data_IF_632829967654
#
_entry.id   IF_632829967654
#
_cell.length_a   1.000
_cell.length_b   1.000
_cell.length_c   1.000
_cell.angle_alpha   90.00
_cell.angle_beta   90.00
_cell.angle_gamma   90.00
#
_symmetry.space_group_name_H-M   'P 1'
#
loop_
_entity.id
_entity.type
_entity.pdbx_description
1 polymer ?
#
# COMPACT_ATOMS: atom_id res chain seq x y z
N UNK A 1 -17.04 5.30 16.77
CA UNK A 1 -16.42 5.32 17.43
C UNK A 1 -15.35 4.22 16.85
N UNK A 2 -14.08 4.24 17.18
CA UNK A 2 -12.92 3.40 16.86
C UNK A 2 -13.36 2.07 17.52
N UNK A 3 -13.97 1.74 18.50
CA UNK A 3 -13.87 -0.07 19.09
C UNK A 3 -15.38 -0.32 17.99
N UNK A 4 -16.45 0.32 18.14
CA UNK A 4 -17.42 -0.02 17.07
C UNK A 4 -16.88 -0.39 15.53
N UNK A 5 -16.05 0.51 15.26
CA UNK A 5 -15.04 0.32 13.81
C UNK A 5 -14.18 -0.83 14.01
N UNK A 6 -13.76 -1.35 15.34
CA UNK A 6 -12.89 -2.63 15.07
C UNK A 6 -13.62 -3.77 15.70
N UNK A 7 -14.99 -3.37 16.17
CA UNK A 7 -15.82 -4.65 16.59
C UNK A 7 -16.11 -5.43 14.64
N UNK A 8 -16.77 -4.21 14.11
CA UNK A 8 -17.46 -4.50 12.61
C UNK A 8 -16.29 -5.01 11.70
N UNK A 9 -14.90 -4.37 11.72
CA UNK A 9 -13.75 -5.10 10.97
C UNK A 9 -13.63 -6.48 11.25
N UNK A 10 -13.88 -6.97 12.31
CA UNK A 10 -13.42 -7.75 13.47
C UNK A 10 -11.70 -7.76 13.86
N UNK A 11 -11.26 -8.60 14.97
CA UNK A 11 -10.20 -8.42 15.72
C UNK A 11 -9.37 -9.37 14.85
N UNK A 12 -7.60 -9.55 14.71
CA UNK A 12 -7.05 -8.16 15.31
C UNK A 12 -7.10 -7.26 14.45
N UNK A 13 -7.11 -6.16 14.77
CA UNK A 13 -6.99 -4.69 14.22
C UNK A 13 -6.19 -3.81 14.31
N UNK A 14 -5.43 -2.85 13.34
CA UNK A 14 -4.55 -1.44 13.46
C UNK A 14 -5.01 -0.76 13.46
N UNK A 15 -4.57 0.62 14.63
CA UNK A 15 -4.96 1.76 14.50
C UNK A 15 -3.70 2.26 13.78
N UNK A 16 -3.94 3.43 12.79
CA UNK A 16 -3.32 4.37 12.42
C UNK A 16 -3.47 5.99 12.52
N UNK A 17 -2.53 6.65 12.88
CA UNK A 17 -2.87 8.13 12.91
C UNK A 17 -3.23 8.76 11.71
N UNK A 18 -4.32 9.89 11.72
CA UNK A 18 -4.57 10.61 10.67
C UNK A 18 -4.64 11.54 11.13
N UNK A 19 -3.60 12.89 10.21
CA UNK A 19 -3.08 14.01 10.05
C UNK A 19 -2.45 14.65 8.87
N UNK A 20 -2.68 15.92 8.77
CA UNK A 20 -2.43 16.37 7.61
C UNK A 20 -0.77 16.63 7.57
N UNK A 21 -0.20 16.42 8.74
CA UNK A 21 1.25 17.33 8.71
C UNK A 21 2.56 15.96 8.76
N UNK A 22 2.11 15.17 8.87
CA UNK A 22 2.98 13.71 9.21
C UNK A 22 2.39 12.95 7.42
N UNK A 23 3.80 12.15 7.01
CA UNK A 23 3.51 10.87 6.25
C UNK A 23 3.61 10.08 6.56
N UNK A 24 4.86 9.94 7.37
CA UNK A 24 5.60 8.83 8.39
C UNK A 24 4.80 8.91 9.92
N UNK A 25 4.08 7.77 9.73
CA UNK A 25 2.52 7.96 11.05
C UNK A 25 4.20 7.25 12.34
N UNK A 26 4.24 6.15 11.38
CA UNK A 26 5.51 5.30 12.27
C UNK A 26 6.91 5.64 13.05
N UNK A 27 7.05 6.89 13.00
CA UNK A 27 8.15 7.96 13.67
C UNK A 27 7.44 8.38 14.80
N UNK A 28 5.85 8.81 14.74
CA UNK A 28 5.72 9.00 15.83
C UNK A 28 4.97 8.22 16.59
N UNK A 29 5.02 6.84 16.33
CA UNK A 29 4.63 5.73 17.18
C UNK A 29 2.57 5.83 17.37
N UNK A 30 2.60 6.81 16.08
CA UNK A 30 0.94 7.11 15.38
C UNK A 30 0.59 5.60 14.89
N UNK A 31 0.95 4.24 14.92
CA UNK A 31 0.66 3.14 14.23
C UNK A 31 0.97 1.98 15.71
N UNK A 32 -0.35 1.62 15.84
CA UNK A 32 -0.40 0.29 16.65
C UNK A 32 -1.38 -0.67 16.06
N UNK A 33 -0.49 -2.09 16.48
CA UNK A 33 -0.74 -2.61 15.75
C UNK A 33 -1.04 -4.18 16.97
N UNK A 34 -1.59 -5.28 16.30
CA UNK A 34 -2.12 -6.35 17.34
C UNK A 34 -3.19 -6.03 18.23
N UNK A 35 -4.21 -5.53 18.00
CA UNK A 35 -5.21 -4.77 18.77
C UNK A 35 -6.28 -6.09 18.69
N UNK A 36 -6.39 -6.32 19.98
CA UNK A 36 -7.48 -8.15 19.98
C UNK A 36 -8.59 -8.08 20.14
N UNK A 37 -9.09 -6.58 21.19
CA UNK A 37 -10.50 -6.38 22.08
C UNK A 37 -9.86 -5.43 22.46
N UNK A 38 -11.59 -4.85 22.88
CA UNK A 38 -12.15 -3.54 22.85
C UNK A 38 -11.08 -2.46 23.89
N UNK A 39 -10.30 -2.97 25.07
CA UNK A 39 -9.84 -2.80 25.59
C UNK A 39 -8.26 -2.28 25.13
N UNK A 40 -8.00 -2.91 23.99
CA UNK A 40 -6.24 -2.34 23.62
C UNK A 40 -6.20 -1.58 22.37
N UNK A 41 -7.55 -1.47 21.82
CA UNK A 41 -8.07 -0.25 20.93
C UNK A 41 -8.27 0.90 21.87
N UNK A 42 -9.02 0.89 22.97
CA UNK A 42 -9.26 2.00 23.70
C UNK A 42 -7.14 2.40 24.35
N UNK A 43 -6.49 1.66 24.83
CA UNK A 43 -4.98 2.12 25.12
C UNK A 43 -4.39 2.63 24.34
N UNK A 44 -4.58 1.69 22.73
CA UNK A 44 -3.80 2.59 21.83
C UNK A 44 -4.12 3.74 21.31
N UNK A 45 -5.44 4.15 21.27
CA UNK A 45 -6.02 5.17 20.80
C UNK A 45 -5.37 6.53 21.90
N UNK A 46 -5.58 6.26 23.10
CA UNK A 46 -5.06 6.89 24.26
C UNK A 46 -3.15 7.21 24.24
N UNK A 47 -2.71 6.25 23.48
CA UNK A 47 -1.41 6.57 23.23
C UNK A 47 -0.95 7.05 22.11
N UNK A 48 -1.90 7.03 21.38
CA UNK A 48 -1.42 7.78 19.75
C UNK A 48 -1.80 8.74 20.38
N UNK A 49 -2.65 9.64 20.98
CA UNK A 49 -3.16 11.17 21.09
C UNK A 49 -2.25 11.69 21.79
N UNK A 50 -1.72 10.87 22.76
CA UNK A 50 -0.19 11.43 23.99
C UNK A 50 0.79 11.30 22.94
N UNK A 51 1.25 10.70 22.10
CA UNK A 51 1.99 10.85 21.61
C UNK A 51 2.11 12.12 20.25
N UNK A 52 0.87 12.06 19.50
CA UNK A 52 0.70 13.40 18.99
C UNK A 52 0.88 14.82 19.54
N UNK A 53 0.39 14.84 20.50
CA UNK A 53 0.61 15.87 21.61
C UNK A 53 1.59 16.13 21.48
N UNK A 54 2.78 15.42 22.02
CA UNK A 54 3.99 15.48 22.71
C UNK A 54 4.82 15.95 21.49
N UNK A 55 4.63 15.88 20.05
CA UNK A 55 5.22 15.76 19.09
C UNK A 55 4.79 17.16 18.23
N UNK A 56 3.94 17.73 19.10
CA UNK A 56 2.97 18.95 18.43
C UNK A 56 1.93 18.75 17.09
N UNK A 57 1.59 17.66 17.07
CA UNK A 57 0.80 17.38 15.45
C UNK A 57 -0.61 17.05 16.13
N UNK A 58 -1.37 17.89 15.49
CA UNK A 58 -2.34 17.94 15.51
C UNK A 58 -3.39 16.42 14.47
N UNK A 59 -4.09 16.18 15.24
CA UNK A 59 -4.65 14.32 15.61
C UNK A 59 -6.14 15.01 14.74
N UNK A 60 -6.89 14.41 13.58
CA UNK A 60 -7.85 14.41 13.17
C UNK A 60 -8.36 13.40 13.52
N UNK A 61 -7.85 12.18 14.26
CA UNK A 61 -8.66 10.75 14.57
C UNK A 61 -7.53 9.38 13.98
N UNK A 62 -8.08 8.59 14.36
CA UNK A 62 -7.59 7.53 13.83
C UNK A 62 -8.38 6.75 12.86
N UNK A 63 -7.76 5.94 11.77
CA UNK A 63 -8.07 4.89 10.57
C UNK A 63 -7.66 3.59 11.54
N UNK A 64 -9.20 2.75 11.54
CA UNK A 64 -9.07 1.29 11.96
C UNK A 64 -8.87 0.15 11.16
N UNK A 65 -8.21 -0.18 11.06
CA UNK A 65 -7.89 -1.23 9.77
C UNK A 65 -7.66 -3.10 9.89
N UNK A 66 -8.21 -3.74 9.31
CA UNK A 66 -7.73 -5.20 9.61
C UNK A 66 -6.20 -5.52 9.29
N UNK A 67 -5.79 -6.22 10.74
CA UNK A 67 -4.73 -6.65 10.43
C UNK A 67 -4.26 -7.90 9.81
N UNK A 68 -3.53 -7.90 8.59
CA UNK A 68 -3.30 -8.87 7.78
C UNK A 68 -2.11 -9.56 8.37
N UNK A 69 -1.92 -11.09 7.87
CA UNK A 69 -1.10 -12.12 8.70
C UNK A 69 -1.14 -12.86 7.00
N UNK A 70 0.53 -13.44 7.40
CA UNK A 70 0.78 -14.98 6.44
C UNK A 70 1.05 -14.35 4.75
N UNK A 71 1.07 -13.35 4.59
CA UNK A 71 0.94 -12.40 3.22
C UNK A 71 2.56 -12.02 3.29
N UNK A 72 2.70 -11.87 1.65
CA UNK A 72 3.89 -11.23 1.06
C UNK A 72 3.94 -9.47 0.79
N UNK A 73 4.66 -9.26 1.64
CA UNK A 73 4.77 -7.68 0.93
C UNK A 73 5.42 -7.45 -0.58
N UNK A 74 4.60 -6.96 -1.28
CA UNK A 74 4.87 -5.74 -2.90
C UNK A 74 4.58 -4.54 -2.75
N UNK A 75 5.61 -4.13 -3.78
CA UNK A 75 5.59 -2.30 -3.82
C UNK A 75 4.77 -2.91 -5.22
N UNK A 76 3.75 -1.56 -5.76
CA UNK A 76 2.83 -1.86 -7.16
C UNK A 76 2.81 -0.18 -7.23
N UNK A 77 3.36 0.34 -8.29
CA UNK A 77 3.22 1.78 -8.30
C UNK A 77 2.64 2.35 -9.91
N UNK A 78 2.37 3.67 -9.89
CA UNK A 78 2.64 4.39 -11.21
C UNK A 78 2.77 5.48 -11.23
N UNK A 79 4.07 6.10 -12.01
CA UNK A 79 4.69 7.26 -12.36
C UNK A 79 4.48 7.95 -13.46
N UNK A 80 4.11 8.74 -13.95
CA UNK A 80 4.20 9.54 -15.29
C UNK A 80 5.93 10.13 -15.36
N UNK A 81 6.76 9.58 -16.34
CA UNK A 81 7.93 10.05 -16.84
C UNK A 81 7.72 11.14 -17.67
N UNK A 82 8.65 11.74 -17.95
CA UNK A 82 8.19 12.75 -18.37
C UNK A 82 8.55 12.43 -20.26
N UNK A 83 9.62 11.35 -20.55
CA UNK A 83 9.67 11.08 -21.87
C UNK A 83 9.13 9.86 -22.14
N UNK A 84 8.50 8.88 -21.21
CA UNK A 84 7.56 7.60 -21.30
C UNK A 84 6.18 8.15 -21.14
N UNK A 85 5.83 8.67 -20.77
CA UNK A 85 5.05 8.70 -20.21
C UNK A 85 4.79 8.24 -18.75
N UNK A 86 3.23 7.34 -18.71
CA UNK A 86 2.66 6.81 -18.04
C UNK A 86 3.83 5.17 -17.76
N UNK A 87 4.06 4.84 -16.45
CA UNK A 87 4.79 4.17 -15.99
C UNK A 87 4.54 2.98 -15.08
N UNK A 88 4.19 1.72 -14.92
CA UNK A 88 3.60 0.92 -13.52
C UNK A 88 5.11 0.64 -13.13
N UNK A 89 5.10 -0.06 -12.10
CA UNK A 89 6.36 -0.78 -11.74
C UNK A 89 5.65 -1.07 -10.37
N UNK A 90 6.51 -2.37 -10.45
CA UNK A 90 6.35 -4.01 -9.23
C UNK A 90 7.95 -3.87 -8.55
N UNK A 91 7.59 -4.44 -7.36
CA UNK A 91 8.83 -5.05 -6.73
C UNK A 91 8.77 -5.69 -5.39
N UNK A 92 9.73 -5.84 -4.68
CA UNK A 92 9.67 -6.17 -3.12
C UNK A 92 9.02 -4.88 -2.52
N UNK A 93 8.66 -4.77 -1.50
CA UNK A 93 7.66 -3.68 -0.69
C UNK A 93 8.43 -3.65 0.64
N UNK A 94 7.80 -2.97 1.50
CA UNK A 94 8.17 -3.31 2.93
C UNK A 94 9.18 -2.30 3.20
N UNK A 95 9.72 -2.25 4.26
CA UNK A 95 11.04 -1.14 4.83
C UNK A 95 12.37 -1.92 3.81
N UNK A 96 11.66 -2.82 3.02
CA UNK A 96 13.58 -3.52 2.60
C UNK A 96 13.87 -2.50 0.94
N UNK A 97 12.66 -1.89 0.49
CA UNK A 97 12.55 -1.44 -0.70
C UNK A 97 13.89 -0.91 -1.18
N UNK A 98 14.59 0.53 -0.46
CA UNK A 98 15.39 0.73 -0.63
C UNK A 98 16.75 0.01 -0.91
N UNK A 99 17.23 -1.20 0.10
CA UNK A 99 18.03 -1.87 0.47
C UNK A 99 18.38 -2.64 -0.45
N UNK A 100 17.37 -3.33 -1.75
CA UNK A 100 17.20 -4.50 -2.37
C UNK A 100 17.38 -3.92 -3.35
N UNK A 101 17.18 -2.74 -4.26
CA UNK A 101 16.80 -2.67 -5.59
C UNK A 101 16.20 -3.22 -6.39
N UNK A 102 14.90 -4.28 -5.67
CA UNK A 102 14.44 -5.18 -6.55
C UNK A 102 13.36 -4.40 -7.13
N UNK A 103 13.19 -3.84 -7.70
CA UNK A 103 11.95 -3.52 -8.43
C UNK A 103 12.27 -2.82 -10.01
N UNK A 104 11.22 -3.50 -11.25
CA UNK A 104 10.77 -3.27 -12.09
C UNK A 104 10.03 -2.74 -12.61
N UNK A 105 9.81 -1.94 -13.92
CA UNK A 105 9.10 -1.17 -14.73
C UNK A 105 8.70 -1.24 -15.98
N UNK A 106 7.32 -0.82 -16.43
CA UNK A 106 6.90 -0.79 -17.62
C UNK A 106 5.87 -0.07 -18.06
N UNK A 107 6.10 0.60 -19.48
CA UNK A 107 5.05 1.44 -19.86
C UNK A 107 3.82 0.81 -19.95
N UNK A 108 2.92 1.95 -19.75
CA UNK A 108 1.22 1.70 -19.24
C UNK A 108 0.79 1.97 -20.37
N UNK A 109 -0.66 1.26 -21.43
CA UNK A 109 -0.88 0.67 -20.31
C UNK A 109 -0.10 -1.01 -21.11
N UNK A 110 -0.38 -2.01 -19.84
CA UNK A 110 0.45 -3.37 -19.96
C UNK A 110 -0.82 -4.30 -20.46
N UNK A 111 -0.53 -4.81 -21.23
CA UNK A 111 -1.45 -6.72 -21.39
C UNK A 111 -0.65 -7.95 -20.14
N UNK A 112 -1.87 -8.66 -20.47
CA UNK A 112 -1.41 -9.73 -19.44
C UNK A 112 0.00 -10.07 -19.14
N UNK A 113 0.41 -10.58 -20.58
CA UNK A 113 1.55 -11.20 -20.57
C UNK A 113 3.13 -10.42 -20.39
N UNK A 114 2.51 -8.88 -20.15
CA UNK A 114 3.91 -8.03 -20.02
C UNK A 114 3.46 -7.59 -18.55
N UNK A 115 2.86 -8.08 -17.70
CA UNK A 115 2.19 -7.88 -16.64
C UNK A 115 2.70 -9.16 -15.70
N UNK A 116 3.07 -10.20 -16.41
CA UNK A 116 3.46 -10.96 -15.75
C UNK A 116 5.27 -11.60 -16.15
N UNK A 117 5.82 -10.90 -17.20
CA UNK A 117 6.69 -10.65 -17.60
C UNK A 117 7.43 -9.85 -16.40
N UNK A 118 6.95 -8.82 -16.12
CA UNK A 118 7.19 -7.28 -14.94
C UNK A 118 7.30 -8.11 -13.59
N UNK A 119 6.42 -8.74 -13.44
CA UNK A 119 6.00 -9.74 -11.97
C UNK A 119 7.63 -10.51 -11.74
N UNK A 120 7.81 -11.27 -13.17
CA UNK A 120 8.96 -12.60 -12.95
C UNK A 120 10.00 -11.96 -13.12
N UNK A 121 10.50 -10.92 -13.43
CA UNK A 121 11.64 -9.59 -13.40
C UNK A 121 12.26 -9.48 -11.97
N UNK A 122 11.22 -9.86 -11.00
CA UNK A 122 11.40 -9.79 -9.57
C UNK A 122 12.16 -10.58 -8.96
N UNK A 123 12.61 -10.54 -7.57
CA UNK A 123 12.79 -11.73 -6.90
C UNK A 123 11.27 -11.92 -5.97
N UNK A 124 10.59 -10.23 -5.95
CA UNK A 124 9.41 -10.17 -5.13
C UNK A 124 8.15 -11.64 -6.07
N UNK A 125 8.32 -11.41 -7.55
CA UNK A 125 7.67 -11.77 -7.91
C UNK A 125 7.76 -13.61 -8.28
N UNK A 126 9.09 -14.23 -8.14
CA UNK A 126 9.65 -15.12 -8.13
C UNK A 126 9.11 -15.31 -6.80
N UNK A 127 9.48 -15.13 -5.48
CA UNK A 127 8.39 -15.65 -4.40
C UNK A 127 6.98 -15.64 -4.32
N UNK A 128 6.17 -14.76 -5.40
CA UNK A 128 5.06 -14.86 -5.40
C UNK A 128 4.70 -16.22 -5.24
N UNK A 129 5.65 -17.25 -6.17
CA UNK A 129 5.52 -18.80 -6.39
C UNK A 129 5.51 -19.61 -5.53
N UNK A 130 5.55 -18.99 -4.12
CA UNK A 130 5.76 -20.00 -2.97
C UNK A 130 7.34 -19.60 -3.01
N UNK A 131 7.74 -19.64 -1.66
CA UNK A 131 9.44 -19.96 -0.94
C UNK A 131 9.08 -20.49 -0.06
N UNK A 132 10.42 -21.66 -0.01
CA UNK A 132 10.40 -22.39 1.19
C UNK A 132 9.06 -23.25 2.03
N UNK A 133 9.03 -22.26 3.20
CA UNK A 133 7.81 -23.05 3.79
C UNK A 133 6.44 -21.91 3.73
N UNK A 134 6.46 -21.20 2.65
CA UNK A 134 5.69 -20.12 2.61
C UNK A 134 4.72 -20.78 1.28
N UNK A 135 3.16 -20.44 1.59
CA UNK A 135 2.32 -21.03 0.05
C UNK A 135 2.62 -20.46 -1.05
N UNK A 136 2.08 -20.22 -2.16
CA UNK A 136 2.28 -19.45 -3.56
C UNK A 136 0.73 -18.62 -2.56
N UNK A 137 1.57 -17.24 -3.43
CA UNK A 137 0.48 -15.98 -3.24
C UNK A 137 -0.58 -15.80 -4.23
N UNK A 138 -1.59 -15.07 -3.99
CA UNK A 138 -2.44 -14.88 -5.09
C UNK A 138 -1.72 -14.47 -6.17
N UNK A 139 -1.01 -14.68 -7.03
CA UNK A 139 -0.39 -14.26 -7.87
C UNK A 139 -1.31 -13.55 -9.39
N UNK A 140 -2.50 -14.23 -9.33
CA UNK A 140 -3.45 -13.45 -10.28
C UNK A 140 -4.20 -12.26 -9.96
N UNK A 141 -4.37 -11.82 -8.17
CA UNK A 141 -5.30 -10.80 -8.34
C UNK A 141 -3.67 -9.77 -8.51
N UNK A 142 -2.46 -9.98 -8.16
CA UNK A 142 -1.64 -8.85 -8.32
C UNK A 142 -1.66 -8.39 -10.12
N UNK A 143 -1.71 -9.52 -10.95
CA UNK A 143 -1.35 -9.37 -12.77
C UNK A 143 -2.55 -8.67 -12.42
N UNK A 144 -4.22 -8.96 -12.55
CA UNK A 144 -5.22 -7.90 -12.78
C UNK A 144 -5.02 -6.82 -12.09
N UNK A 145 -4.37 -6.67 -10.36
CA UNK A 145 -4.09 -4.69 -10.14
C UNK A 145 -3.00 -4.29 -10.86
N UNK A 146 -2.06 -5.05 -11.44
CA UNK A 146 -1.22 -4.25 -12.51
C UNK A 146 -1.29 -3.84 -13.96
N UNK A 147 -2.50 -4.77 -14.39
CA UNK A 147 -3.28 -4.18 -15.60
C UNK A 147 -4.48 -3.10 -15.46
N UNK A 148 -5.14 -2.92 -13.95
CA UNK A 148 -6.24 -2.30 -14.14
C UNK A 148 -5.33 -0.47 -13.26
N UNK A 149 -3.86 -1.15 -12.89
CA UNK A 149 -3.24 -0.11 -12.29
C UNK A 149 -2.78 1.02 -13.75
N UNK A 150 -1.81 -0.05 -14.80
CA UNK A 150 -1.53 0.47 -15.88
C UNK A 150 -2.78 1.32 -16.71
N UNK A 151 -3.73 0.69 -16.92
CA UNK A 151 -5.06 1.04 -17.47
C UNK A 151 -5.26 2.51 -16.46
N UNK A 152 -5.66 2.70 -15.48
CA UNK A 152 -5.82 4.19 -14.71
C UNK A 152 -4.51 5.60 -15.22
N UNK A 153 -3.39 4.91 -15.20
CA UNK A 153 -2.36 6.01 -15.68
C UNK A 153 -2.51 6.18 -17.12
N UNK A 154 -2.81 5.42 -17.92
CA UNK A 154 -3.54 6.15 -19.64
C UNK A 154 -4.69 6.68 -19.24
N UNK A 155 -5.55 6.84 -18.40
CA UNK A 155 -7.46 6.94 -18.55
C UNK A 155 -7.22 8.35 -17.96
N UNK A 156 -6.35 8.17 -16.89
CA UNK A 156 -6.25 9.47 -15.86
C UNK A 156 -5.14 10.65 -16.25
N UNK A 157 -4.65 11.53 -17.23
CA UNK A 157 -3.74 12.08 -17.56
C UNK A 157 -3.21 12.85 -16.07
N UNK A 158 -3.85 13.44 -15.58
CA UNK A 158 -3.90 13.94 -13.89
C UNK A 158 -3.19 13.49 -12.72
N UNK A 159 -3.11 11.92 -12.71
CA UNK A 159 -2.02 11.19 -12.17
C UNK A 159 -0.68 11.29 -12.32
N UNK A 160 0.24 12.10 -11.72
CA UNK A 160 1.91 12.08 -11.40
C UNK A 160 2.34 11.25 -10.81
N UNK A 161 1.53 10.26 -9.88
CA UNK A 161 2.39 9.43 -9.02
C UNK A 161 0.90 8.96 -7.98
N UNK A 162 1.25 7.34 -7.62
CA UNK A 162 0.66 6.33 -7.32
C UNK A 162 0.99 5.27 -6.89
N UNK A 163 1.45 5.25 -5.31
CA UNK A 163 2.55 3.87 -4.76
C UNK A 163 1.24 3.03 -4.22
N UNK A 164 1.17 1.88 -3.88
CA UNK A 164 0.89 1.01 -2.80
C UNK A 164 1.92 0.36 -2.12
N UNK A 165 2.14 0.38 -1.22
CA UNK A 165 3.41 0.30 -0.31
C UNK A 165 2.84 -0.02 1.12
N UNK A 166 2.77 -1.12 2.16
CA UNK A 166 2.87 -1.73 1.21
C UNK A 166 1.67 -2.53 0.93
N UNK A 167 1.89 -3.10 -0.44
CA UNK A 167 0.48 -4.01 -1.04
C UNK A 167 1.05 -5.74 -0.56
N UNK A 168 -0.55 -6.18 0.76
CA UNK A 168 -0.27 -7.41 1.06
C UNK A 168 -0.80 -8.27 0.00
N UNK A 169 0.16 -9.31 -0.74
CA UNK A 169 -0.35 -10.77 -1.59
C UNK A 169 -0.42 -11.85 -0.28
N UNK A 170 -1.65 -12.32 0.08
CA UNK A 170 -2.52 -13.11 0.76
C UNK A 170 -1.87 -14.59 -0.16
N UNK A 171 -2.16 -15.81 0.53
CA UNK A 171 -2.12 -16.96 0.00
C UNK A 171 -3.33 -17.37 -1.50
N UNK A 172 -2.73 -17.93 -2.15
CA UNK A 172 -3.75 -18.12 -3.39
C UNK A 172 -5.09 -18.36 -2.93
N UNK A 173 -6.18 -17.23 -3.90
CA UNK A 173 -7.55 -17.28 -3.61
C UNK A 173 -8.13 -16.52 -2.61
N UNK A 174 -6.95 -15.90 -1.65
CA UNK A 174 -7.67 -14.76 -0.89
C UNK A 174 -7.60 -13.34 -1.29
N UNK A 175 -6.84 -12.94 -1.91
CA UNK A 175 -6.67 -11.79 -3.23
C UNK A 175 -4.92 -11.21 -2.34
N UNK A 176 -5.37 -9.79 -2.97
CA UNK A 176 -4.51 -8.69 -2.34
C UNK A 176 -4.96 -7.54 -1.79
N UNK A 177 -4.29 -6.90 -0.63
CA UNK A 177 -4.69 -6.20 0.00
C UNK A 177 -4.14 -4.78 -0.05
N UNK A 178 -3.99 -3.36 -0.35
CA UNK A 178 -3.21 -1.98 0.12
C UNK A 178 -3.22 -1.42 1.17
N UNK A 179 -2.39 -1.74 1.91
CA UNK A 179 -2.09 -1.30 3.67
C UNK A 179 -2.28 0.12 3.66
N UNK A 180 -1.76 0.78 2.36
CA UNK A 180 -1.23 2.19 2.43
C UNK A 180 -0.98 2.74 1.05
N UNK A 181 -1.46 3.68 0.75
CA UNK A 181 -1.69 4.58 -0.57
C UNK A 181 -1.51 5.54 -0.33
N UNK A 182 -0.56 6.01 -1.61
CA UNK A 182 -0.08 7.61 -1.73
C UNK A 182 -0.13 7.84 -3.01
N UNK A 183 -0.35 9.25 -3.32
CA UNK A 183 -0.39 9.39 -4.55
C UNK A 183 -0.25 11.25 -4.87
N UNK A 184 0.09 11.50 -5.74
CA UNK A 184 0.35 13.06 -6.73
C UNK A 184 -0.86 12.90 -7.23
N UNK A 185 -1.42 14.59 -7.53
CA UNK A 185 -1.72 14.69 -8.67
C UNK A 185 -1.10 16.03 -9.37
N UNK A 186 -1.03 15.96 -10.72
CA UNK A 186 -0.75 17.70 -11.27
C UNK A 186 -2.45 18.19 -11.37
N UNK A 187 -1.58 19.67 -10.93
CA UNK A 187 -2.89 20.56 -11.40
C UNK A 187 -3.14 20.32 -12.94
N UNK A 188 -4.28 20.32 -13.30
CA UNK A 188 -5.09 20.62 -14.43
C UNK A 188 -4.07 21.99 -15.02
N UNK A 189 -3.32 22.31 -16.41
CA UNK A 189 -2.76 23.07 -16.96
C UNK A 189 -4.06 23.92 -17.29
N UNK A 190 -4.47 25.35 -16.52
CA UNK A 190 -5.85 25.76 -17.35
C UNK A 190 -5.13 26.12 -18.48
N UNK A 191 -5.93 26.03 -19.71
CA UNK A 191 -5.99 25.80 -21.33
C UNK A 191 -6.20 27.94 -20.98
N UNK A 192 -4.79 28.38 -21.91
CA UNK A 192 -4.80 29.74 -21.54
C UNK A 192 -6.19 29.78 -22.25
N UNK A 193 -7.42 31.09 -21.68
CA UNK A 193 -8.58 31.28 -22.54
C UNK A 193 -8.04 32.31 -23.66
#
# INVERSE_FOLDING_TARGET
DSIEAAESIGYPVVLKLVSESISHKTEVNGVKLELRNAEDVQRAWEEIKQSAESAGIDMQGVQVQKMLSGGQEVIMGLRRDSQFGPMVLFGTGGTDVELLQDVESAIAPLNRMQAEKLIDATRAGVKLKGWRNQPAADRETVVNYLMRLSQLGKDMANIEELEMNPLYVLPEGQGAYAVDVRGTLREDEKVPS
#
